data_IF_183380585876
#
_entry.id   IF_183380585876
#
_cell.length_a   1.000
_cell.length_b   1.000
_cell.length_c   1.000
_cell.angle_alpha   90.00
_cell.angle_beta   90.00
_cell.angle_gamma   90.00
#
_symmetry.space_group_name_H-M   'P 1'
#
loop_
_entity.id
_entity.type
_entity.pdbx_description
1 polymer ?
#
# COMPACT_ATOMS: atom_id res chain seq x y z
N UNK A 1 22.51 0.19 10.61
CA UNK A 1 22.96 1.04 9.33
C UNK A 1 21.66 1.37 8.62
N UNK A 2 21.28 2.53 8.21
CA UNK A 2 20.42 3.05 7.77
C UNK A 2 20.09 3.33 6.33
N UNK A 3 18.99 2.64 5.76
CA UNK A 3 18.71 2.22 4.45
C UNK A 3 17.66 3.24 4.35
N UNK A 4 18.35 4.19 2.54
CA UNK A 4 17.47 5.36 2.50
C UNK A 4 16.38 4.54 1.26
N UNK A 5 14.89 4.18 2.24
CA UNK A 5 13.48 4.04 2.05
C UNK A 5 13.60 4.44 0.14
N UNK A 6 13.24 5.54 0.05
CA UNK A 6 13.08 6.42 -1.29
C UNK A 6 14.27 6.07 -2.26
N UNK A 7 15.25 6.18 -1.97
CA UNK A 7 16.53 5.25 -3.11
C UNK A 7 16.11 4.06 -3.05
N UNK A 8 16.25 3.57 -2.05
CA UNK A 8 15.35 1.60 -2.37
C UNK A 8 14.17 1.62 -3.50
N UNK A 9 13.49 2.34 -3.06
CA UNK A 9 12.11 2.60 -3.88
C UNK A 9 12.43 3.02 -5.57
N UNK A 10 13.31 3.67 -5.51
CA UNK A 10 14.15 3.93 -7.09
C UNK A 10 14.53 2.67 -7.71
N UNK A 11 15.80 2.15 -6.81
CA UNK A 11 16.08 1.21 -7.28
C UNK A 11 15.02 0.03 -7.60
N UNK A 12 13.82 -0.30 -7.33
CA UNK A 12 12.84 -1.45 -7.39
C UNK A 12 12.08 -1.02 -8.52
N UNK A 13 12.14 0.29 -8.76
CA UNK A 13 11.64 0.62 -9.62
C UNK A 13 9.42 0.82 -9.26
N UNK A 14 9.83 0.97 -7.92
CA UNK A 14 8.12 1.26 -7.27
C UNK A 14 7.92 2.97 -7.32
N UNK A 15 6.76 3.50 -7.42
CA UNK A 15 5.95 4.17 -7.31
C UNK A 15 4.88 3.86 -6.59
N UNK A 16 5.35 5.13 -5.28
CA UNK A 16 4.14 5.22 -4.56
C UNK A 16 3.34 6.16 -4.79
N UNK A 17 1.88 6.07 -4.96
CA UNK A 17 1.06 7.62 -5.48
C UNK A 17 0.38 7.70 -3.77
N UNK A 18 -0.14 8.72 -3.92
CA UNK A 18 -1.08 9.66 -3.13
C UNK A 18 -1.99 8.25 -2.25
N UNK A 19 -1.95 8.19 -1.04
CA UNK A 19 -2.96 7.76 -0.29
C UNK A 19 -4.61 7.48 -0.91
N UNK A 20 -5.16 6.84 -1.32
CA UNK A 20 -6.58 6.93 -1.51
C UNK A 20 -7.63 7.11 -0.56
N UNK A 21 -8.54 7.33 -0.56
CA UNK A 21 -9.85 7.21 0.22
C UNK A 21 -10.19 6.06 0.80
N UNK A 22 -10.62 5.79 2.16
CA UNK A 22 -11.28 4.35 2.45
C UNK A 22 -12.65 4.20 1.54
N UNK A 23 -12.61 3.05 1.09
CA UNK A 23 -13.61 2.60 0.40
C UNK A 23 -15.20 2.20 1.61
N UNK A 24 -14.44 2.87 3.16
CA UNK A 24 -16.01 2.28 3.45
C UNK A 24 -15.91 3.60 4.92
N UNK A 25 -16.92 3.08 6.35
CA UNK A 25 -17.21 4.07 7.56
C UNK A 25 -15.87 4.32 8.30
N UNK A 26 -14.69 4.02 8.21
CA UNK A 26 -13.40 3.58 8.64
C UNK A 26 -12.19 4.87 7.98
N UNK A 27 -10.84 5.00 9.45
CA UNK A 27 -10.20 5.89 9.09
C UNK A 27 -8.72 5.19 8.33
N UNK A 28 -7.99 5.77 7.82
CA UNK A 28 -7.32 5.19 6.82
C UNK A 28 -5.90 4.18 7.81
N UNK A 29 -5.57 5.05 8.70
CA UNK A 29 -4.78 4.68 9.62
C UNK A 29 -4.84 5.32 11.04
N UNK A 30 -4.60 4.67 12.31
CA UNK A 30 -4.40 5.79 13.26
C UNK A 30 -2.89 5.53 14.19
N UNK A 31 -2.77 6.57 14.53
CA UNK A 31 -1.38 6.30 15.44
C UNK A 31 -1.66 6.56 16.87
N UNK A 32 -0.68 5.65 17.46
CA UNK A 32 -0.80 5.31 19.06
C UNK A 32 0.50 5.45 19.59
N UNK A 33 0.58 6.31 20.46
CA UNK A 33 2.41 6.06 20.88
C UNK A 33 3.64 6.19 19.60
N UNK A 34 4.02 5.32 20.01
CA UNK A 34 5.23 4.66 18.17
C UNK A 34 4.24 3.28 17.19
N UNK A 35 3.72 3.03 17.18
CA UNK A 35 2.92 2.39 16.64
C UNK A 35 1.64 3.49 15.20
N UNK A 36 1.66 2.23 14.17
CA UNK A 36 0.53 2.98 13.01
C UNK A 36 0.07 2.04 13.13
N UNK A 37 -1.30 2.06 13.30
CA UNK A 37 -2.08 0.89 12.96
C UNK A 37 -2.79 1.12 11.46
N UNK A 38 -2.73 0.48 10.33
CA UNK A 38 -3.03 0.65 8.84
C UNK A 38 -4.12 -0.29 8.93
N UNK A 39 -5.50 0.19 8.55
CA UNK A 39 -6.72 -0.30 7.81
C UNK A 39 -6.40 -1.24 6.44
N UNK A 40 -7.53 -1.92 6.15
CA UNK A 40 -6.92 -3.07 5.17
C UNK A 40 -7.01 -2.26 3.85
N UNK A 41 -6.12 -2.57 2.68
CA UNK A 41 -6.31 -1.53 1.40
C UNK A 41 -6.61 -3.36 0.87
N UNK A 42 -7.43 -1.95 -0.34
CA UNK A 42 -8.09 -2.60 -1.41
C UNK A 42 -6.82 -2.67 -2.70
N UNK A 43 -6.98 -3.30 -3.92
CA UNK A 43 -5.84 -3.66 -4.63
C UNK A 43 -6.47 -2.58 -5.70
N UNK A 44 -6.03 -1.44 -5.80
CA UNK A 44 -6.60 -0.23 -6.72
C UNK A 44 -5.07 -0.13 -7.43
N UNK A 45 -5.69 -0.04 -8.96
CA UNK A 45 -4.55 0.01 -10.48
C UNK A 45 -5.01 0.87 -10.86
N UNK A 46 -4.17 2.79 -10.95
CA UNK A 46 -4.68 3.56 -11.58
C UNK A 46 -6.12 3.80 -11.30
N UNK A 47 -6.32 3.60 -9.83
CA UNK A 47 -7.86 4.16 -9.48
C UNK A 47 -8.76 3.53 -9.45
N UNK A 48 -8.37 2.03 -10.03
CA UNK A 48 -9.53 1.20 -10.43
C UNK A 48 -9.61 -0.10 -9.59
N UNK A 49 -10.78 -0.64 -9.51
CA UNK A 49 -10.83 -1.92 -8.98
C UNK A 49 -10.99 -3.14 -10.22
N UNK A 50 -10.03 -3.34 -11.20
CA UNK A 50 -10.48 -3.97 -12.37
C UNK A 50 -10.33 -5.92 -12.51
N UNK A 51 -10.02 -5.85 -11.19
CA UNK A 51 -9.89 -7.20 -11.01
C UNK A 51 -10.47 -8.14 -9.78
N UNK A 52 -11.20 -8.90 -10.15
CA UNK A 52 -12.42 -9.03 -8.69
C UNK A 52 -12.48 -10.78 -8.83
N UNK A 53 -12.76 -11.76 -8.19
CA UNK A 53 -12.95 -13.01 -8.11
C UNK A 53 -12.07 -13.43 -7.18
N UNK A 54 -11.94 -15.01 -7.34
CA UNK A 54 -11.54 -15.91 -6.47
C UNK A 54 -10.31 -16.66 -7.00
N UNK A 55 -8.46 -16.54 -6.75
CA UNK A 55 -7.90 -17.30 -7.54
C UNK A 55 -8.02 -18.51 -7.67
N UNK A 56 -7.65 -19.17 -8.87
CA UNK A 56 -7.46 -20.37 -9.16
C UNK A 56 -9.73 -20.52 -9.76
N UNK A 57 -10.21 -20.13 -9.24
CA UNK A 57 -11.32 -20.13 -10.30
C UNK A 57 -11.49 -18.68 -11.39
N UNK A 58 -11.84 -17.92 -10.81
CA UNK A 58 -12.46 -16.71 -12.36
C UNK A 58 -11.06 -15.43 -12.13
N UNK A 59 -9.84 -15.68 -11.73
CA UNK A 59 -8.32 -15.03 -11.12
C UNK A 59 -7.83 -15.69 -11.02
N UNK A 60 -6.47 -15.71 -11.67
CA UNK A 60 -5.74 -16.35 -12.21
C UNK A 60 -4.36 -16.39 -10.74
N UNK A 61 -3.05 -17.03 -10.71
CA UNK A 61 -2.63 -16.72 -9.47
C UNK A 61 -1.11 -15.23 -10.12
N UNK A 62 -1.20 -15.10 -11.13
CA UNK A 62 -0.66 -14.09 -11.78
C UNK A 62 -1.44 -12.79 -11.25
N UNK A 63 -2.52 -13.16 -11.49
CA UNK A 63 -3.07 -11.74 -11.63
C UNK A 63 -3.63 -11.35 -9.85
N UNK A 64 -3.49 -12.79 -9.12
CA UNK A 64 -3.72 -12.15 -7.90
C UNK A 64 -2.18 -11.68 -6.85
N UNK A 65 -1.24 -12.21 -7.45
CA UNK A 65 0.29 -11.46 -7.47
C UNK A 65 0.05 -10.19 -7.87
N UNK A 66 -0.54 -9.82 -8.68
CA UNK A 66 -0.18 -8.18 -8.85
C UNK A 66 -1.39 -7.68 -8.20
N UNK A 67 -2.23 -7.74 -7.60
CA UNK A 67 -3.37 -7.24 -6.74
C UNK A 67 -2.73 -7.36 -5.45
N UNK A 68 -2.09 -8.47 -5.09
CA UNK A 68 -1.00 -8.22 -3.80
C UNK A 68 0.08 -7.29 -3.88
N UNK A 69 0.33 -6.98 -5.17
CA UNK A 69 1.64 -6.26 -4.73
C UNK A 69 0.95 -4.56 -5.14
N UNK A 70 -0.50 -4.14 -5.29
CA UNK A 70 -1.43 -3.03 -5.31
C UNK A 70 -1.78 -3.33 -4.22
N UNK A 71 -2.13 -3.94 -3.13
CA UNK A 71 -1.98 -3.67 -1.70
C UNK A 71 -1.01 -3.37 -0.98
N UNK A 72 -0.24 -3.96 -1.27
CA UNK A 72 1.33 -3.20 -1.10
C UNK A 72 1.94 -1.87 -0.81
N UNK A 73 1.87 -1.39 -1.93
CA UNK A 73 1.96 -0.31 -2.20
C UNK A 73 1.03 0.54 -1.94
N UNK A 74 -0.46 0.01 -1.86
CA UNK A 74 -1.25 1.03 -0.84
C UNK A 74 -1.06 1.13 0.79
N UNK A 75 -0.48 0.40 1.18
CA UNK A 75 0.41 -0.18 2.43
C UNK A 75 0.95 1.13 2.49
N UNK A 76 1.86 0.94 1.96
CA UNK A 76 3.42 2.19 1.43
C UNK A 76 2.39 3.28 1.83
N UNK A 77 1.96 3.72 0.81
CA UNK A 77 1.06 4.93 0.08
C UNK A 77 0.15 5.71 1.71
N UNK A 78 0.03 4.79 2.60
CA UNK A 78 -0.56 5.74 3.84
C UNK A 78 0.25 5.67 4.94
N UNK A 79 1.25 4.61 4.87
CA UNK A 79 2.47 4.59 5.68
C UNK A 79 3.33 5.87 5.73
N UNK A 80 3.42 6.28 4.23
CA UNK A 80 4.04 7.32 4.03
C UNK A 80 3.51 8.80 4.27
N UNK A 81 2.18 8.55 4.52
CA UNK A 81 1.48 9.79 5.03
C UNK A 81 1.30 9.67 6.16
N UNK A 82 1.04 8.70 6.67
CA UNK A 82 1.56 8.84 8.56
C UNK A 82 3.07 9.18 8.79
N UNK A 83 3.73 9.25 7.92
CA UNK A 83 5.38 9.75 8.30
C UNK A 83 5.63 11.04 7.87
N UNK A 84 4.66 11.34 7.61
CA UNK A 84 4.75 13.27 6.71
C UNK A 84 5.77 13.37 5.86
N UNK A 85 5.26 12.09 5.12
CA UNK A 85 6.38 12.05 3.60
C UNK A 85 7.47 11.84 3.86
N UNK A 86 8.21 10.90 4.90
CA UNK A 86 9.15 10.64 5.09
C UNK A 86 9.35 9.05 5.48
N UNK A 87 9.53 8.05 4.65
CA UNK A 87 9.34 6.28 5.23
C UNK A 87 10.84 6.07 5.96
N UNK A 88 11.78 6.98 5.97
CA UNK A 88 12.88 6.38 7.08
C UNK A 88 12.53 6.73 8.49
N UNK A 89 11.65 7.35 8.91
CA UNK A 89 11.13 7.41 9.76
C UNK A 89 10.86 5.67 10.59
N UNK A 90 10.38 4.82 9.75
CA UNK A 90 10.13 3.75 9.87
C UNK A 90 11.20 2.50 10.68
N UNK A 91 10.75 2.19 11.82
CA UNK A 91 11.69 0.91 12.47
C UNK A 91 11.47 -0.38 12.27
#
# INVERSE_FOLDING_TARGET
MSTDINKRLEELNIKIDDPSSPAGSYVPYVISNNLVFISGQLPFINGELTIRGKIGDNVSVEEGIEMAEACAKALLSQLKDACNGDLNKVK
#
